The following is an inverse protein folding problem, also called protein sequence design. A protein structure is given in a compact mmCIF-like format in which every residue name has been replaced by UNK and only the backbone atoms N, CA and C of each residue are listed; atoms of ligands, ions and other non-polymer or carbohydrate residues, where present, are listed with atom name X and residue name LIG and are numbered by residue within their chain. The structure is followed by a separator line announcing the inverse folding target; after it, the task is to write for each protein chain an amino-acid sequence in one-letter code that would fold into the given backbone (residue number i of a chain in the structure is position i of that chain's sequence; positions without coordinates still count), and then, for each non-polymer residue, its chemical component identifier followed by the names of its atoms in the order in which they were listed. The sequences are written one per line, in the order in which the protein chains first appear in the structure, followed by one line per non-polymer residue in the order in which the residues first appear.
data_IF_074640818654
#
_entry.id   IF_074640818654
#
_cell.length_a   1.000
_cell.length_b   1.000
_cell.length_c   1.000
_cell.angle_alpha   90.00
_cell.angle_beta   90.00
_cell.angle_gamma   90.00
#
_symmetry.space_group_name_H-M   'P 1'
#
loop_
_entity.id
_entity.type
_entity.pdbx_description
1 polymer ?
#
# COMPACT_ATOMS: atom_id res chain seq x y z
N UNK A 1 -7.70 27.59 -16.59
CA UNK A 1 -7.18 25.85 -17.20
C UNK A 1 -6.49 25.08 -15.94
N UNK A 2 -7.41 24.21 -15.27
CA UNK A 2 -6.59 23.81 -14.32
C UNK A 2 -5.73 22.41 -15.25
N UNK A 3 -4.55 22.65 -14.61
CA UNK A 3 -3.79 21.68 -14.44
C UNK A 3 -3.68 20.04 -14.23
N UNK A 4 -4.14 19.18 -14.92
CA UNK A 4 -4.55 17.83 -14.65
C UNK A 4 -2.96 17.26 -14.92
N UNK A 5 -2.35 17.87 -13.38
CA UNK A 5 -1.08 16.71 -14.22
C UNK A 5 -1.42 15.61 -13.07
N UNK A 6 -0.74 14.60 -14.45
CA UNK A 6 -0.87 13.11 -14.44
C UNK A 6 0.12 12.33 -13.60
N UNK A 7 0.08 11.42 -12.69
CA UNK A 7 1.34 10.81 -12.07
C UNK A 7 1.66 9.97 -12.69
N UNK A 8 2.46 9.98 -14.08
CA UNK A 8 2.60 8.40 -14.38
C UNK A 8 4.23 8.05 -14.10
N UNK A 9 4.46 7.12 -13.46
CA UNK A 9 5.55 6.04 -13.21
C UNK A 9 6.09 6.03 -14.68
N UNK A 10 7.17 6.20 -15.40
CA UNK A 10 7.98 5.93 -16.42
C UNK A 10 8.79 5.07 -16.12
N UNK A 11 10.04 5.24 -14.87
CA UNK A 11 11.30 3.90 -14.32
C UNK A 11 11.30 4.27 -12.99
N UNK A 12 11.70 3.17 -12.88
CA UNK A 12 12.44 3.55 -11.17
C UNK A 12 13.65 2.35 -11.13
N UNK A 13 14.77 3.09 -10.82
CA UNK A 13 16.28 2.38 -10.73
C UNK A 13 16.62 2.30 -9.19
N UNK A 14 16.54 1.07 -8.59
CA UNK A 14 17.08 0.50 -7.10
C UNK A 14 18.32 0.19 -7.14
N UNK A 15 19.09 0.38 -6.55
CA UNK A 15 20.12 0.18 -5.65
C UNK A 15 20.37 -0.51 -4.85
N UNK A 16 20.56 -1.96 -4.67
CA UNK A 16 20.61 -2.90 -3.40
C UNK A 16 21.90 -3.32 -2.73
N UNK A 17 22.51 -3.03 -1.90
CA UNK A 17 23.43 -3.36 -1.01
C UNK A 17 22.90 -4.59 -0.22
N UNK A 18 23.28 -5.77 -1.24
CA UNK A 18 22.55 -7.28 -0.90
C UNK A 18 23.35 -7.76 0.08
N UNK A 19 24.54 -7.01 1.25
CA UNK A 19 25.15 -7.20 2.05
C UNK A 19 24.59 -6.78 3.45
N UNK A 20 23.89 -5.78 3.36
CA UNK A 20 22.55 -5.65 4.34
C UNK A 20 21.40 -6.21 4.08
N UNK A 21 21.45 -6.77 3.51
CA UNK A 21 19.75 -7.49 3.35
C UNK A 21 19.59 -9.43 3.56
N UNK A 22 21.26 -9.94 4.81
CA UNK A 22 20.92 -10.59 5.02
C UNK A 22 19.97 -11.71 5.53
N UNK A 23 19.15 -11.19 6.30
CA UNK A 23 18.09 -11.51 6.70
C UNK A 23 16.47 -11.97 6.19
N UNK A 24 16.88 -11.00 5.20
CA UNK A 24 15.56 -11.24 4.17
C UNK A 24 15.86 -12.07 2.59
N UNK A 25 14.71 -12.92 2.36
CA UNK A 25 14.96 -13.88 1.50
C UNK A 25 15.21 -12.89 0.17
N UNK A 26 15.23 -13.48 -0.97
CA UNK A 26 15.17 -12.46 -2.16
C UNK A 26 13.74 -11.88 -2.39
N UNK A 27 12.47 -12.75 -2.58
CA UNK A 27 10.98 -12.82 -2.73
C UNK A 27 10.46 -11.35 -1.97
N UNK A 28 10.98 -11.66 -0.58
CA UNK A 28 10.57 -10.40 0.34
C UNK A 28 11.36 -9.36 0.11
N UNK A 29 12.37 -8.71 -0.41
CA UNK A 29 12.76 -7.89 -0.84
C UNK A 29 12.66 -7.49 -1.93
N UNK A 30 12.12 -8.57 -3.55
CA UNK A 30 11.44 -7.99 -4.58
C UNK A 30 9.85 -7.07 -4.06
N UNK A 31 9.36 -7.47 -3.15
CA UNK A 31 7.94 -7.88 -2.73
C UNK A 31 8.21 -6.19 -2.15
N UNK A 32 8.90 -5.73 -0.81
CA UNK A 32 9.31 -4.63 -0.39
C UNK A 32 9.83 -4.04 -1.06
N UNK A 33 10.63 -3.76 -2.08
CA UNK A 33 11.27 -2.68 -3.11
C UNK A 33 10.13 -2.75 -4.26
N UNK A 34 8.92 -3.59 -4.62
CA UNK A 34 8.10 -3.51 -5.47
C UNK A 34 6.95 -2.40 -4.53
N UNK A 35 6.90 -2.80 -3.55
CA UNK A 35 5.89 -1.49 -2.91
C UNK A 35 6.70 -0.05 -2.70
N UNK A 36 7.50 -0.09 -2.89
CA UNK A 36 8.07 1.53 -2.48
C UNK A 36 7.94 2.17 -3.57
N UNK A 37 8.50 1.20 -4.60
CA UNK A 37 8.56 2.22 -6.02
C UNK A 37 7.47 2.17 -6.78
N UNK A 38 6.27 1.50 -6.56
CA UNK A 38 4.99 1.30 -7.32
C UNK A 38 4.31 2.55 -6.19
N UNK A 39 4.21 2.16 -4.89
CA UNK A 39 3.58 3.29 -4.20
C UNK A 39 3.78 4.57 -4.15
N UNK A 40 5.09 4.63 -4.38
CA UNK A 40 6.28 6.07 -3.49
C UNK A 40 6.26 6.30 -2.37
N UNK A 41 6.31 5.29 -1.90
CA UNK A 41 6.18 5.36 -0.24
C UNK A 41 7.28 5.51 0.50
N UNK A 42 7.21 6.31 1.54
CA UNK A 42 8.76 6.66 2.45
C UNK A 42 9.17 4.92 3.21
N UNK A 43 10.16 4.54 3.01
CA UNK A 43 10.44 3.28 3.23
C UNK A 43 10.41 3.44 5.15
N UNK A 44 10.75 4.56 5.63
CA UNK A 44 10.25 4.62 6.78
C UNK A 44 9.08 4.30 7.88
N UNK A 45 7.64 4.47 7.05
CA UNK A 45 6.88 4.75 7.52
C UNK A 45 6.27 3.18 8.72
N UNK A 46 5.60 3.71 9.68
CA UNK A 46 5.30 2.19 10.26
C UNK A 46 3.80 2.28 9.57
N UNK A 47 3.86 1.32 8.97
CA UNK A 47 2.19 0.62 8.73
C UNK A 47 1.50 0.24 9.69
N UNK A 48 -0.14 1.21 9.66
CA UNK A 48 -0.96 0.91 10.58
C UNK A 48 -1.33 -1.13 11.09
N UNK A 49 -1.26 -1.65 9.23
CA UNK A 49 -1.98 -3.06 9.33
C UNK A 49 -0.12 -3.66 8.86
N UNK A 50 -0.49 -5.19 9.30
CA UNK A 50 0.90 -6.11 8.74
C UNK A 50 0.85 -5.83 7.08
N UNK A 51 2.12 -5.26 6.48
CA UNK A 51 2.59 -5.00 5.68
C UNK A 51 4.10 -5.48 4.98
N UNK A 52 4.33 -5.98 4.19
CA UNK A 52 5.81 -6.33 3.75
C UNK A 52 7.03 -5.04 3.87
N UNK A 53 6.06 -3.86 4.22
CA UNK A 53 6.93 -2.81 4.42
C UNK A 53 7.77 -2.82 5.89
N UNK A 54 7.06 -4.03 6.99
CA UNK A 54 7.60 -4.36 8.24
C UNK A 54 8.57 -5.52 7.99
N UNK A 55 8.89 -5.32 7.22
CA UNK A 55 10.32 -6.56 6.73
C UNK A 55 11.53 -6.46 7.32
N UNK A 56 11.88 -4.99 7.53
CA UNK A 56 12.74 -4.25 8.90
C UNK A 56 13.14 -3.58 9.68
N UNK A 57 11.22 -3.87 10.09
CA UNK A 57 10.90 -3.59 11.46
C UNK A 57 11.77 -4.37 12.64
N UNK A 58 11.97 -3.62 13.47
CA UNK A 58 12.10 -4.14 14.61
C UNK A 58 10.87 -5.48 15.62
N UNK A 59 10.07 -4.51 15.30
CA UNK A 59 8.99 -4.66 16.08
C UNK A 59 7.97 -5.24 15.39
N UNK A 60 7.98 -5.21 14.10
CA UNK A 60 7.02 -6.19 12.86
C UNK A 60 7.11 -7.87 12.37
N UNK A 61 5.76 -7.96 12.07
CA UNK A 61 6.54 -9.15 11.71
C UNK A 61 6.84 -9.39 10.30
N UNK A 62 8.06 -10.26 10.11
CA UNK A 62 8.61 -10.42 8.99
C UNK A 62 7.73 -10.85 8.20
N UNK A 63 6.78 -10.48 7.28
CA UNK A 63 5.65 -10.91 5.91
C UNK A 63 6.64 -12.03 5.10
N UNK A 64 6.93 -12.97 4.72
CA UNK A 64 6.98 -13.86 3.75
C UNK A 64 6.89 -12.97 2.01
N UNK A 65 6.04 -12.63 1.88
CA UNK A 65 5.66 -12.18 0.45
C UNK A 65 4.45 -10.67 1.23
N UNK A 66 4.50 -9.87 -0.14
CA UNK A 66 3.20 -8.72 0.27
C UNK A 66 2.26 -9.95 1.01
N UNK A 67 1.67 -9.14 1.63
CA UNK A 67 0.17 -8.97 2.14
C UNK A 67 -0.83 -8.68 1.50
N UNK A 68 -2.20 -8.91 1.81
CA UNK A 68 -3.39 -8.91 1.34
C UNK A 68 -3.66 -7.15 1.55
N UNK A 69 -3.11 -6.75 2.34
CA UNK A 69 -3.03 -5.04 2.57
C UNK A 69 -2.17 -4.56 1.59
N UNK A 70 -1.41 -4.76 1.28
CA UNK A 70 -0.51 -4.25 -0.10
C UNK A 70 -0.90 -4.82 -1.32
N UNK A 71 -1.48 -5.48 -1.45
CA UNK A 71 -1.83 -5.64 -3.02
C UNK A 71 -3.29 -4.79 -3.06
N UNK A 72 -4.04 -5.01 -2.33
CA UNK A 72 -5.42 -3.82 -2.32
C UNK A 72 -4.78 -2.57 -2.10
N UNK A 73 -3.79 -2.36 -1.36
CA UNK A 73 -3.59 -1.02 -1.72
C UNK A 73 -3.11 -0.47 -2.82
N UNK A 74 -2.09 -1.40 -4.02
CA UNK A 74 -1.58 -1.19 -4.93
C UNK A 74 -2.43 -1.40 -6.45
N UNK A 75 -3.26 -2.15 -6.10
CA UNK A 75 -4.95 -2.85 -6.91
C UNK A 75 -5.59 -0.78 -6.57
N UNK A 76 -5.88 -0.56 -5.79
CA UNK A 76 -6.67 0.84 -5.28
C UNK A 76 -5.86 2.06 -6.10
N UNK A 77 -4.44 1.61 -6.08
CA UNK A 77 -3.55 2.70 -6.35
C UNK A 77 -3.98 2.89 -7.81
N UNK A 78 -4.00 2.02 -8.51
CA UNK A 78 -4.00 2.13 -9.87
C UNK A 78 -5.13 1.81 -10.42
N UNK A 79 -6.16 1.23 -9.69
CA UNK A 79 -7.50 0.90 -10.50
C UNK A 79 -8.71 1.94 -10.49
N UNK A 80 -8.05 3.24 -9.57
CA UNK A 80 -9.11 4.47 -10.16
C UNK A 80 -8.77 4.96 -11.54
N UNK A 81 -9.89 5.45 -12.01
CA UNK A 81 -10.05 6.49 -13.25
C UNK A 81 -9.67 7.78 -12.33
N UNK A 82 -8.58 8.10 -12.99
CA UNK A 82 -6.97 9.24 -12.27
C UNK A 82 -8.09 10.83 -13.55
N UNK A 83 -9.40 10.61 -13.20
CA UNK A 83 -9.84 11.77 -13.67
C UNK A 83 -10.14 12.96 -12.00
N UNK A 84 -9.88 12.86 -10.67
CA UNK A 84 -9.97 13.63 -10.29
C UNK A 84 -8.32 14.41 -9.85
N UNK A 85 -8.20 15.44 -10.51
CA UNK A 85 -7.15 16.10 -9.99
C UNK A 85 -7.21 16.40 -8.91
N UNK A 86 -7.22 16.57 -7.53
CA UNK A 86 -6.57 17.05 -6.29
C UNK A 86 -6.46 16.20 -5.49
N UNK A 87 -5.31 16.62 -5.14
CA UNK A 87 -4.52 15.47 -3.95
C UNK A 87 -4.88 14.57 -2.65
N UNK A 88 -6.11 15.40 -2.18
CA UNK A 88 -6.96 15.23 -1.65
C UNK A 88 -7.99 14.38 -2.05
N UNK A 89 -8.53 14.09 -3.37
CA UNK A 89 -9.55 13.33 -3.68
C UNK A 89 -9.40 11.99 -4.12
N UNK A 90 -7.97 11.90 -4.44
CA UNK A 90 -6.89 10.98 -4.87
C UNK A 90 -7.28 9.72 -3.31
N UNK A 91 -7.13 10.43 -1.97
CA UNK A 91 -6.39 9.42 -1.34
C UNK A 91 -8.13 8.82 -0.90
N UNK A 92 -9.06 9.30 -0.97
CA UNK A 92 -10.25 9.38 0.04
C UNK A 92 -10.60 8.02 -1.87
N UNK A 93 -10.68 8.54 -3.06
CA UNK A 93 -10.63 7.41 -3.85
C UNK A 93 -9.70 5.76 -3.75
N UNK A 94 -8.22 5.98 -2.96
CA UNK A 94 -7.71 4.64 -2.61
C UNK A 94 -8.33 3.92 -1.41
N UNK A 95 -8.73 4.99 -0.30
CA UNK A 95 -9.23 4.56 0.87
C UNK A 95 -10.51 3.59 0.55
N UNK A 96 -11.49 4.11 -0.08
CA UNK A 96 -12.58 3.41 -0.48
C UNK A 96 -12.78 2.27 -1.54
N UNK A 97 -11.54 2.01 -2.16
CA UNK A 97 -11.49 1.16 -3.38
C UNK A 97 -10.07 -0.11 -2.64
N UNK A 98 -9.34 0.14 -1.69
CA UNK A 98 -8.95 -0.29 -0.63
C UNK A 98 -10.22 -1.12 0.19
N UNK A 99 -10.94 -0.01 0.91
CA UNK A 99 -11.56 -0.84 1.78
C UNK A 99 -12.99 -1.81 1.52
N UNK A 100 -13.29 -1.78 -0.38
CA UNK A 100 -14.05 -2.29 -0.64
C UNK A 100 -13.07 -4.04 -1.05
N UNK A 101 -12.03 -3.97 -1.84
CA UNK A 101 -11.21 -5.02 -1.78
C UNK A 101 -10.81 -5.68 -0.19
N UNK A 102 -10.47 -5.68 0.42
CA UNK A 102 -10.50 -5.85 1.55
C UNK A 102 -11.98 -6.53 2.12
N UNK A 103 -12.89 -6.14 1.73
CA UNK A 103 -14.07 -6.70 2.04
C UNK A 103 -14.48 -6.06 3.38
N UNK A 104 -14.28 -4.74 3.70
CA UNK A 104 -14.45 -4.29 4.95
C UNK A 104 -15.72 -3.49 4.78
N UNK A 105 -16.68 -4.31 5.02
CA UNK A 105 -18.32 -3.65 4.77
C UNK A 105 -18.54 -3.77 6.53
N UNK A 106 -18.61 -2.63 6.95
CA UNK A 106 -19.38 -2.07 8.10
C UNK A 106 -20.00 -3.27 8.92
N UNK A 107 -19.80 -3.46 9.65
CA UNK A 107 -20.32 -4.57 11.15
C UNK A 107 -20.63 -3.66 11.91
N UNK A 108 -21.81 -2.66 11.12
CA UNK A 108 -22.51 -1.75 11.99
C UNK A 108 -23.94 -1.76 11.89
N UNK A 109 -24.97 -3.48 12.12
CA UNK A 109 -26.27 -3.52 12.25
C UNK A 109 -26.71 -4.59 12.92
N UNK A 110 -25.87 -5.59 13.81
CA UNK A 110 -26.68 -6.04 14.77
C UNK A 110 -26.69 -5.83 15.95
N UNK A 111 -26.73 -4.61 16.33
CA UNK A 111 -27.10 -3.90 17.60
C UNK A 111 -28.95 -3.61 17.42
N UNK A 112 -29.77 -4.70 17.32
CA UNK A 112 -31.28 -4.23 17.49
C UNK A 112 -31.93 -3.85 18.79
N UNK A 113 -32.60 -2.80 18.65
CA UNK A 113 -33.10 -2.30 19.93
C UNK A 113 -33.77 -3.35 21.50
N UNK A 114 -32.55 -3.17 22.46
CA UNK A 114 -32.74 -4.11 23.82
C UNK A 114 -34.02 -3.48 23.94
N UNK A 115 -35.48 -3.97 24.37
CA UNK A 115 -36.58 -4.14 24.96
C UNK A 115 -36.25 -4.87 25.88
#
# INVERSE_FOLDING_TARGET
MMDHTRDDLMQVIIVLDVAALEQADFIQITDYVAMIALAQIDPDVDPAYPSILDLFSEEGTQEPVMTRWDRAYLQALYGAPQTASTTGANLSSIALNLARELGLSEEEETLGPTD
#
